data_IF_085262062534
#
_entry.id   IF_085262062534
#
_cell.length_a   1.000
_cell.length_b   1.000
_cell.length_c   1.000
_cell.angle_alpha   90.00
_cell.angle_beta   90.00
_cell.angle_gamma   90.00
#
_symmetry.space_group_name_H-M   'P 1'
#
loop_
_entity.id
_entity.type
_entity.pdbx_description
1 polymer ?
#
# COMPACT_ATOMS: atom_id res chain seq x y z
N UNK A 1 -15.99 13.52 -10.27
CA UNK A 1 -16.16 12.99 -9.57
C UNK A 1 -15.67 11.45 -9.47
N UNK A 2 -15.82 10.59 -10.33
CA UNK A 2 -15.30 9.36 -10.48
C UNK A 2 -13.73 9.42 -10.34
N UNK A 3 -12.98 10.34 -10.56
CA UNK A 3 -11.62 10.61 -11.39
C UNK A 3 -11.30 10.84 -9.79
N UNK A 4 -11.74 11.76 -8.93
CA UNK A 4 -11.50 11.95 -7.59
C UNK A 4 -11.09 10.66 -6.84
N UNK A 5 -12.87 9.72 -7.11
CA UNK A 5 -12.81 8.16 -6.28
C UNK A 5 -11.70 7.53 -6.69
N UNK A 6 -11.10 7.56 -7.80
CA UNK A 6 -10.18 6.84 -8.21
C UNK A 6 -8.73 7.12 -7.65
N UNK A 7 -8.66 8.07 -7.56
CA UNK A 7 -7.33 8.43 -7.03
C UNK A 7 -7.43 8.15 -5.96
N UNK A 8 -8.40 8.61 -4.98
CA UNK A 8 -8.78 7.58 -3.39
C UNK A 8 -8.60 6.63 -3.61
N UNK A 9 -9.05 5.59 -4.46
CA UNK A 9 -9.28 4.26 -4.77
C UNK A 9 -8.00 3.59 -5.03
N UNK A 10 -6.66 4.11 -4.49
CA UNK A 10 -5.66 3.60 -5.52
C UNK A 10 -5.15 2.03 -5.44
N UNK A 11 -5.49 1.04 -6.32
CA UNK A 11 -5.16 -0.45 -6.37
C UNK A 11 -3.68 -0.47 -6.02
N UNK A 12 -3.95 -1.19 -4.96
CA UNK A 12 -3.00 -1.50 -4.45
C UNK A 12 -2.00 -2.62 -5.12
N UNK A 13 -0.70 -2.82 -5.45
CA UNK A 13 -0.26 -3.94 -5.61
C UNK A 13 1.32 -4.10 -5.04
N UNK A 14 1.80 -5.29 -5.62
CA UNK A 14 2.80 -5.57 -4.47
C UNK A 14 4.04 -4.61 -4.46
N UNK A 15 4.13 -3.90 -5.55
CA UNK A 15 4.70 -3.02 -5.41
C UNK A 15 4.72 -1.66 -4.79
N UNK A 16 3.41 -1.74 -4.43
CA UNK A 16 3.47 -0.12 -3.83
C UNK A 16 3.10 -1.01 -2.01
N UNK A 17 2.88 -2.19 -2.04
CA UNK A 17 2.58 -2.36 -0.51
C UNK A 17 3.72 -2.66 -0.50
N UNK A 18 4.85 -3.22 -0.95
CA UNK A 18 6.29 -2.77 -0.48
C UNK A 18 6.91 -1.53 -0.39
N UNK A 19 6.67 -1.06 -1.04
CA UNK A 19 6.70 0.81 -0.83
C UNK A 19 6.52 0.83 -0.01
N UNK A 20 5.27 1.18 0.05
CA UNK A 20 4.39 1.26 1.84
C UNK A 20 5.26 0.95 2.78
N UNK A 21 5.53 -0.13 3.26
CA UNK A 21 5.88 -1.09 4.48
C UNK A 21 7.22 -0.26 4.71
N UNK A 22 8.29 -0.29 3.52
CA UNK A 22 9.71 0.33 3.41
C UNK A 22 9.85 1.62 4.04
N UNK A 23 8.67 2.60 3.04
CA UNK A 23 8.74 3.90 3.71
C UNK A 23 8.20 3.87 5.33
N UNK A 24 7.57 3.24 6.02
CA UNK A 24 7.18 2.68 7.63
C UNK A 24 8.26 1.90 7.86
N UNK A 25 9.09 1.68 7.44
CA UNK A 25 10.16 0.93 8.38
C UNK A 25 10.13 0.05 8.83
N UNK A 26 9.27 -1.08 8.09
CA UNK A 26 8.53 -2.30 8.87
C UNK A 26 8.74 -3.70 8.19
N UNK A 27 8.82 -4.86 8.97
CA UNK A 27 9.47 -5.97 8.00
C UNK A 27 8.00 -6.38 7.46
N UNK A 28 7.96 -7.48 6.79
CA UNK A 28 6.67 -8.34 6.65
C UNK A 28 5.87 -8.52 7.97
N UNK A 29 6.33 -9.30 8.57
CA UNK A 29 5.89 -9.50 9.66
C UNK A 29 5.25 -8.67 10.52
N UNK A 30 6.03 -7.65 10.71
CA UNK A 30 4.84 -5.98 11.48
C UNK A 30 4.21 -5.63 11.02
N UNK A 31 3.99 -5.70 9.34
CA UNK A 31 3.35 -5.07 8.82
C UNK A 31 1.79 -6.21 8.93
N UNK A 32 2.25 -7.14 8.59
CA UNK A 32 0.85 -8.18 8.71
C UNK A 32 0.29 -7.94 9.86
N UNK A 33 0.66 -7.45 11.09
CA UNK A 33 0.77 -7.46 12.61
C UNK A 33 -0.51 -6.14 12.17
N UNK A 34 0.30 -4.88 11.76
CA UNK A 34 -0.55 -3.68 11.72
C UNK A 34 -2.03 -4.24 10.85
N UNK A 35 -2.07 -4.81 9.62
CA UNK A 35 -3.28 -5.29 9.07
C UNK A 35 -3.87 -6.10 9.98
N UNK A 36 -3.88 -7.02 10.67
CA UNK A 36 -4.15 -7.99 11.27
C UNK A 36 -4.48 -8.84 9.82
N UNK A 37 -3.46 -9.24 9.64
CA UNK A 37 -3.09 -10.59 8.48
C UNK A 37 -2.05 -11.39 9.28
N UNK A 38 -1.69 -12.68 8.40
CA UNK A 38 -0.56 -13.05 7.94
C UNK A 38 0.81 -12.73 7.44
N UNK A 39 1.86 -13.05 7.82
CA UNK A 39 2.93 -12.67 7.06
C UNK A 39 3.15 -13.07 5.86
N UNK A 40 2.81 -13.97 5.83
CA UNK A 40 2.48 -15.02 4.25
C UNK A 40 1.24 -14.49 3.54
N UNK A 41 0.52 -13.75 3.84
CA UNK A 41 -0.36 -12.92 3.06
C UNK A 41 0.65 -11.84 2.52
N UNK A 42 1.25 -10.68 3.56
CA UNK A 42 2.14 -9.61 2.78
C UNK A 42 2.63 -10.40 1.95
N UNK A 43 3.87 -11.28 1.87
CA UNK A 43 4.81 -11.84 1.12
C UNK A 43 3.64 -12.27 -0.49
N UNK A 44 2.93 -12.82 0.05
CA UNK A 44 1.87 -13.32 -1.43
C UNK A 44 1.68 -12.41 -2.34
N UNK A 45 1.42 -10.47 -1.43
CA UNK A 45 0.68 -9.51 -2.23
C UNK A 45 1.83 -9.16 -2.90
N UNK A 46 2.63 -9.20 -2.54
CA UNK A 46 4.44 -8.45 -2.91
C UNK A 46 5.19 -9.30 -3.89
N UNK A 47 4.45 -10.45 -4.03
CA UNK A 47 5.41 -10.99 -5.24
C UNK A 47 4.17 -11.12 -6.57
N UNK A 48 3.04 -10.85 -5.84
CA UNK A 48 1.73 -10.21 -6.83
C UNK A 48 0.62 -11.92 -7.24
N UNK A 49 1.24 -12.50 -6.04
CA UNK A 49 0.36 -13.79 -6.25
C UNK A 49 -0.86 -13.73 -6.04
N UNK A 50 -1.47 -12.73 -4.79
CA UNK A 50 -2.93 -11.94 -4.58
C UNK A 50 -2.86 -10.58 -4.29
N UNK A 51 -3.76 -10.33 -4.98
CA UNK A 51 -4.15 -8.68 -4.72
C UNK A 51 -5.34 -9.11 -3.05
N UNK A 52 -5.05 -7.72 -2.52
CA UNK A 52 -5.70 -7.41 -1.74
C UNK A 52 -7.13 -6.68 -2.01
N UNK A 53 -8.00 -6.74 -1.27
CA UNK A 53 -9.19 -6.85 -1.16
C UNK A 53 -10.63 -6.15 -0.68
N UNK A 54 -10.94 -5.64 -0.72
CA UNK A 54 -12.07 -5.01 0.46
C UNK A 54 -11.16 -4.49 1.80
N UNK A 55 -11.38 -5.10 2.94
CA UNK A 55 -10.80 -4.04 3.99
C UNK A 55 -9.48 -4.13 3.88
N UNK A 56 -8.94 -5.02 3.04
CA UNK A 56 -7.55 -4.43 3.45
C UNK A 56 -6.75 -3.52 2.58
N UNK A 57 -7.48 -3.25 1.26
CA UNK A 57 -7.25 -2.50 0.64
C UNK A 57 -7.62 -0.79 1.54
N UNK A 58 -8.84 -0.78 1.92
CA UNK A 58 -8.98 0.69 2.71
C UNK A 58 -7.79 0.58 4.31
N UNK A 59 -7.80 -0.54 4.28
CA UNK A 59 -6.69 -0.21 6.03
C UNK A 59 -5.45 0.29 5.22
N UNK A 60 -4.95 -0.30 3.76
CA UNK A 60 -3.93 0.54 3.31
C UNK A 60 -3.51 1.62 2.80
N UNK A 61 -4.92 2.15 2.25
CA UNK A 61 -5.26 3.55 1.88
C UNK A 61 -4.61 4.54 3.41
N UNK A 62 -5.42 3.71 4.32
CA UNK A 62 -5.67 5.00 5.59
C UNK A 62 -4.38 4.95 6.16
N UNK A 63 -3.45 3.87 6.02
CA UNK A 63 -1.55 3.68 6.72
C UNK A 63 -1.14 4.68 5.86
N UNK A 64 -1.28 4.28 4.85
CA UNK A 64 -0.57 5.18 3.79
C UNK A 64 -0.74 6.80 3.59
N UNK A 65 -1.94 7.26 4.13
CA UNK A 65 -2.82 8.81 4.11
C UNK A 65 -1.81 9.00 5.72
N UNK A 66 -1.95 8.27 6.75
CA UNK A 66 -1.02 8.68 7.82
C UNK A 66 0.00 8.82 7.73
N UNK A 67 0.74 8.08 7.04
CA UNK A 67 2.47 8.39 6.81
C UNK A 67 2.92 9.24 5.91
N UNK A 68 1.84 9.64 5.59
CA UNK A 68 1.87 10.78 4.50
C UNK A 68 3.30 10.07 3.23
N UNK A 69 2.70 8.64 2.88
CA UNK A 69 3.18 7.56 1.75
C UNK A 69 2.54 8.64 0.50
N UNK A 70 3.88 9.05 -0.89
CA UNK A 70 2.86 9.34 -2.02
C UNK A 70 3.83 8.62 -2.81
N UNK A 71 3.10 7.86 -3.57
CA UNK A 71 3.69 6.81 -3.92
C UNK A 71 4.50 7.59 -5.36
N UNK A 72 5.96 6.92 -6.03
CA UNK A 72 6.22 7.60 -6.84
C UNK A 72 5.57 8.70 -8.21
N UNK A 73 4.39 8.74 -8.97
CA UNK A 73 4.40 9.74 -9.39
C UNK A 73 4.44 11.09 -9.65
N UNK A 74 4.27 11.56 -7.98
CA UNK A 74 4.36 12.82 -7.79
C UNK A 74 5.87 12.78 -7.68
N UNK A 75 6.75 12.11 -6.94
CA UNK A 75 8.10 12.20 -6.40
C UNK A 75 8.62 12.68 -8.23
N UNK A 76 8.48 12.36 -9.35
CA UNK A 76 8.65 12.53 -10.68
C UNK A 76 8.41 13.93 -11.18
N UNK A 77 7.08 14.51 -10.80
CA UNK A 77 7.10 15.30 -10.93
C UNK A 77 7.32 16.61 -10.44
N UNK A 78 7.74 16.15 -9.53
CA UNK A 78 8.46 17.25 -8.07
C UNK A 78 10.20 17.54 -8.64
N UNK A 79 10.22 16.44 -9.85
CA UNK A 79 11.43 16.83 -9.36
C UNK A 79 12.08 17.42 -10.94
N UNK A 80 10.72 17.93 -11.85
CA UNK A 80 11.03 18.67 -12.85
C UNK A 80 10.83 19.76 -12.27
#
# INVERSE_FOLDING_TARGET
MSKDSDKLNLQWDGKKIQALRKHLGLTQREMSERLGTRQQTISEWEIGMYQPRGTSTTLLTMIAEQAKFIYDVEKKEKKS
#
